data_IF_521445921694
#
_entry.id   IF_521445921694
#
_cell.length_a   1.000
_cell.length_b   1.000
_cell.length_c   1.000
_cell.angle_alpha   90.00
_cell.angle_beta   90.00
_cell.angle_gamma   90.00
#
_symmetry.space_group_name_H-M   'P 1'
#
loop_
_entity.id
_entity.type
_entity.pdbx_description
1 polymer ?
#
# COMPACT_ATOMS: atom_id res chain seq x y z
N UNK A 1 -25.61 -14.28 11.87
CA UNK A 1 -26.32 -14.04 10.51
C UNK A 1 -25.53 -12.91 9.97
N UNK A 2 -25.85 -11.66 10.58
CA UNK A 2 -25.05 -9.97 10.24
C UNK A 2 -23.58 -9.92 10.32
N UNK A 3 -23.41 -10.32 11.66
CA UNK A 3 -21.94 -10.08 12.15
C UNK A 3 -21.20 -11.41 10.76
N UNK A 4 -21.36 -12.75 10.46
CA UNK A 4 -21.21 -13.65 9.88
C UNK A 4 -20.64 -13.15 8.53
N UNK A 5 -21.77 -12.29 7.99
CA UNK A 5 -22.14 -12.21 6.25
C UNK A 5 -21.19 -10.72 6.15
N UNK A 6 -20.73 -9.94 7.24
CA UNK A 6 -19.83 -8.69 7.42
C UNK A 6 -18.16 -9.16 7.17
N UNK A 7 -17.70 -10.37 7.48
CA UNK A 7 -16.34 -10.78 6.98
C UNK A 7 -15.95 -10.14 8.02
N UNK A 8 -16.44 -9.49 9.32
CA UNK A 8 -15.45 -9.56 10.63
C UNK A 8 -14.59 -9.76 11.21
N UNK A 9 -14.84 -11.59 10.75
CA UNK A 9 -14.04 -12.18 11.73
C UNK A 9 -12.87 -12.47 10.86
N UNK A 10 -12.56 -12.27 9.91
CA UNK A 10 -11.47 -12.25 8.40
C UNK A 10 -10.45 -11.14 8.80
N UNK A 11 -10.78 -9.99 9.50
CA UNK A 11 -9.96 -8.98 10.12
C UNK A 11 -9.18 -9.48 11.38
N UNK A 12 -9.56 -10.07 12.07
CA UNK A 12 -8.71 -10.75 13.28
C UNK A 12 -8.76 -12.20 13.54
N UNK A 13 -9.11 -13.40 12.41
CA UNK A 13 -8.73 -14.86 12.57
C UNK A 13 -8.90 -15.05 10.59
N UNK A 14 -8.27 -15.49 10.14
CA UNK A 14 -7.91 -16.60 9.42
C UNK A 14 -7.72 -15.76 7.86
N UNK A 15 -6.11 -15.61 7.58
CA UNK A 15 -5.16 -16.50 6.37
C UNK A 15 -3.67 -15.69 6.17
N UNK A 16 -3.62 -14.90 7.18
CA UNK A 16 -2.22 -14.23 6.99
C UNK A 16 -1.90 -14.48 8.93
N UNK A 17 -0.37 -14.91 9.29
CA UNK A 17 -0.22 -15.23 10.55
C UNK A 17 -0.55 -13.81 11.27
N UNK A 18 -0.48 -14.00 12.67
CA UNK A 18 -0.50 -12.41 12.90
C UNK A 18 1.03 -12.39 13.25
N UNK A 19 2.20 -13.22 12.52
CA UNK A 19 3.68 -12.45 12.21
C UNK A 19 3.52 -11.77 11.00
N UNK A 20 2.64 -12.23 10.20
CA UNK A 20 2.64 -11.67 9.02
C UNK A 20 2.29 -10.23 8.63
N UNK A 21 0.98 -10.48 9.25
CA UNK A 21 0.08 -8.96 9.66
C UNK A 21 1.07 -7.53 10.17
N UNK A 22 1.58 -8.06 11.29
CA UNK A 22 3.21 -7.32 11.71
C UNK A 22 3.92 -7.28 11.18
N UNK A 23 4.20 -8.21 9.86
CA UNK A 23 5.64 -7.85 9.06
C UNK A 23 4.84 -6.60 7.98
N UNK A 24 3.87 -6.80 7.00
CA UNK A 24 3.28 -6.33 6.20
C UNK A 24 3.46 -4.98 7.19
N UNK A 25 2.16 -4.88 8.17
CA UNK A 25 2.36 -3.12 8.43
C UNK A 25 3.28 -2.57 8.93
N UNK A 26 4.63 -3.06 9.56
CA UNK A 26 6.07 -2.78 9.75
C UNK A 26 6.67 -2.02 8.40
N UNK A 27 6.78 -3.32 7.37
CA UNK A 27 7.39 -3.16 6.35
C UNK A 27 6.58 -1.29 5.66
N UNK A 28 5.75 -1.47 5.51
CA UNK A 28 4.62 -0.38 4.92
C UNK A 28 5.25 0.78 6.21
N UNK A 29 5.01 0.76 7.14
CA UNK A 29 5.47 2.13 8.21
C UNK A 29 6.71 2.10 8.07
N UNK A 30 8.11 1.62 8.19
CA UNK A 30 9.34 1.85 7.57
C UNK A 30 9.79 1.75 6.21
N UNK A 31 8.79 1.54 5.51
CA UNK A 31 8.92 1.90 4.00
C UNK A 31 8.50 3.56 3.70
N UNK A 32 7.84 3.92 4.16
CA UNK A 32 7.12 5.24 3.95
C UNK A 32 8.17 6.13 4.89
N UNK A 33 8.26 5.83 5.74
CA UNK A 33 9.59 6.33 6.24
C UNK A 33 11.25 6.16 5.68
N UNK A 34 11.17 5.30 5.16
CA UNK A 34 12.38 5.86 4.71
C UNK A 34 12.42 6.34 3.05
N UNK A 35 11.43 6.88 2.64
CA UNK A 35 11.51 7.57 1.43
C UNK A 35 11.67 9.24 1.75
N UNK A 36 12.46 9.76 1.08
CA UNK A 36 13.07 11.03 0.83
C UNK A 36 12.43 12.39 1.08
N UNK A 37 11.12 12.09 -0.43
CA UNK A 37 10.29 12.76 -0.21
C UNK A 37 9.22 13.15 0.85
N UNK A 38 9.23 12.19 2.18
CA UNK A 38 8.23 13.37 2.93
C UNK A 38 9.63 14.12 4.07
N UNK A 39 10.60 13.93 3.79
CA UNK A 39 12.12 14.18 4.66
C UNK A 39 12.11 15.55 4.41
N UNK A 40 12.02 15.87 3.26
CA UNK A 40 12.90 17.14 2.47
C UNK A 40 11.55 18.54 2.43
N UNK A 41 10.02 17.63 2.86
CA UNK A 41 9.62 18.92 2.99
C UNK A 41 9.16 19.17 4.37
N UNK A 42 9.56 18.95 5.63
CA UNK A 42 9.84 19.47 7.19
C UNK A 42 11.11 20.35 6.56
N UNK A 43 12.38 20.17 5.86
CA UNK A 43 13.32 20.74 5.91
C UNK A 43 13.16 21.92 5.24
N UNK A 44 11.94 22.33 4.38
CA UNK A 44 11.53 23.56 4.20
C UNK A 44 11.19 24.88 4.76
N UNK A 45 10.86 24.63 6.48
CA UNK A 45 10.43 25.61 7.17
C UNK A 45 11.43 25.74 8.31
N UNK A 46 11.77 26.89 8.33
CA UNK A 46 12.92 27.45 9.16
C UNK A 46 12.65 27.10 10.94
N UNK A 47 11.42 27.16 11.02
CA UNK A 47 11.46 26.85 12.69
C UNK A 47 11.34 25.49 13.50
N UNK A 48 11.84 24.97 14.16
CA UNK A 48 11.00 23.55 14.99
C UNK A 48 9.87 23.84 15.60
N UNK A 49 9.25 24.56 15.83
CA UNK A 49 7.85 24.35 16.59
C UNK A 49 6.86 24.19 15.28
N UNK A 50 7.65 25.38 14.31
CA UNK A 50 6.57 25.46 13.05
C UNK A 50 6.47 23.65 13.07
N UNK A 51 7.48 23.17 12.26
CA UNK A 51 7.47 21.88 11.92
C UNK A 51 6.79 20.52 12.88
N UNK A 52 7.15 20.42 14.06
CA UNK A 52 6.37 19.74 14.87
C UNK A 52 4.80 20.40 15.20
N UNK A 53 4.65 21.05 15.07
CA UNK A 53 2.74 21.78 14.83
C UNK A 53 2.37 21.25 13.44
N UNK A 54 2.99 21.19 12.67
CA UNK A 54 2.28 20.69 11.07
C UNK A 54 2.26 19.18 11.20
N UNK A 55 3.44 18.36 12.00
CA UNK A 55 3.51 16.93 12.09
C UNK A 55 2.45 16.67 13.59
N UNK A 56 2.10 17.35 14.01
CA UNK A 56 0.52 16.81 14.67
C UNK A 56 -0.51 17.37 13.55
N UNK A 57 -1.02 18.49 12.93
CA UNK A 57 -1.72 18.05 12.28
C UNK A 57 -2.18 16.64 11.10
N UNK A 58 -0.79 16.47 10.84
CA UNK A 58 -0.98 15.66 9.45
C UNK A 58 -1.03 14.52 10.19
N UNK A 59 -0.33 14.45 11.52
CA UNK A 59 -1.09 12.85 11.98
C UNK A 59 -2.12 12.89 12.80
N UNK A 60 -3.49 14.14 12.81
CA UNK A 60 -4.48 14.15 12.98
C UNK A 60 -5.37 13.91 12.01
N UNK A 61 -4.57 14.38 10.60
CA UNK A 61 -5.68 14.20 9.37
C UNK A 61 -5.81 12.16 8.70
N UNK A 62 -4.48 11.97 9.53
CA UNK A 62 -4.26 10.32 8.68
C UNK A 62 -4.91 9.86 9.98
N UNK A 63 -5.32 10.23 10.99
CA UNK A 63 -5.72 9.52 12.04
C UNK A 63 -7.21 9.39 12.04
N UNK A 64 -7.99 10.32 11.67
CA UNK A 64 -9.05 10.81 10.84
C UNK A 64 -9.40 9.45 9.60
N UNK A 65 -8.57 9.67 8.65
CA UNK A 65 -8.73 9.02 7.45
C UNK A 65 -8.55 7.50 7.45
N UNK A 66 -7.72 7.27 8.38
CA UNK A 66 -7.38 5.02 9.06
C UNK A 66 -8.56 5.17 9.97
N UNK A 67 -9.44 6.27 10.69
CA UNK A 67 -10.35 5.18 11.54
C UNK A 67 -11.91 5.64 10.56
N UNK A 68 -11.69 6.23 9.62
CA UNK A 68 -13.30 6.52 8.42
C UNK A 68 -13.08 5.58 7.49
N UNK A 69 -11.91 5.52 6.89
CA UNK A 69 -11.90 4.44 5.94
C UNK A 69 -12.30 2.88 5.75
N UNK A 70 -11.92 2.53 7.16
CA UNK A 70 -11.83 0.73 7.42
C UNK A 70 -13.71 1.17 8.05
N UNK A 71 -14.20 1.86 8.56
CA UNK A 71 -15.63 1.96 9.09
C UNK A 71 -16.38 2.76 7.55
N UNK A 72 -16.19 3.11 6.73
CA UNK A 72 -16.88 3.54 5.40
C UNK A 72 -16.95 2.07 4.79
N UNK A 73 -16.34 0.84 4.48
CA UNK A 73 -15.76 -0.07 4.07
C UNK A 73 -16.52 -1.44 4.57
N UNK A 74 -17.02 -1.17 5.88
CA UNK A 74 -17.65 -2.07 6.47
C UNK A 74 -19.44 -2.09 6.26
N UNK A 75 -19.14 -0.78 6.85
CA UNK A 75 -21.28 0.12 6.18
C UNK A 75 -21.28 -0.21 4.83
N UNK A 76 -20.58 0.02 3.56
CA UNK A 76 -21.20 -0.28 2.65
C UNK A 76 -20.85 -1.83 2.32
N UNK A 77 -20.59 -2.99 3.08
CA UNK A 77 -21.26 -4.16 3.05
C UNK A 77 -22.39 -4.20 3.54
N UNK A 78 -22.60 -3.89 4.83
CA UNK A 78 -23.94 -3.67 5.52
C UNK A 78 -24.73 -2.96 4.48
N UNK A 79 -24.85 -2.59 3.76
CA UNK A 79 -25.86 -1.59 3.05
C UNK A 79 -26.03 -2.27 1.90
N UNK A 80 -24.74 -2.63 1.17
CA UNK A 80 -24.90 -3.47 -0.28
C UNK A 80 -25.77 -5.18 0.33
N UNK A 81 -25.72 -5.52 0.93
CA UNK A 81 -26.29 -6.82 1.53
C UNK A 81 -27.99 -6.47 1.86
N UNK A 82 -28.35 -5.38 2.97
CA UNK A 82 -29.42 -5.01 2.78
C UNK A 82 -30.57 -4.53 1.93
N UNK A 83 -29.55 -4.02 1.01
CA UNK A 83 -30.79 -3.71 -0.14
C UNK A 83 -30.57 -5.04 -1.29
N UNK A 84 -29.47 -5.71 -1.38
CA UNK A 84 -29.59 -6.62 -2.38
C UNK A 84 -30.39 -8.50 -2.06
N UNK A 85 -30.40 -8.77 -1.08
CA UNK A 85 -30.47 -9.96 -0.24
C UNK A 85 -31.57 -9.52 -0.09
N UNK A 86 -32.26 -10.53 -0.66
CA UNK A 86 -33.56 -11.21 -0.98
C UNK A 86 -34.81 -10.73 -1.84
N UNK A 87 -34.16 -9.51 -2.45
CA UNK A 87 -34.60 -8.55 -3.57
C UNK A 87 -34.98 -9.48 -4.98
N UNK A 88 -35.81 -9.43 -5.85
CA UNK A 88 -36.03 -9.97 -6.91
C UNK A 88 -35.01 -9.01 -7.66
N UNK A 89 -34.32 -9.66 -9.19
CA UNK A 89 -33.19 -8.76 -9.82
C UNK A 89 -34.57 -7.59 -10.31
N UNK A 90 -35.74 -8.01 -10.91
CA UNK A 90 -36.61 -6.68 -11.47
C UNK A 90 -36.75 -5.38 -10.62
N UNK A 91 -36.47 -6.04 -8.98
CA UNK A 91 -37.03 -4.78 -8.25
C UNK A 91 -35.96 -4.25 -7.55
N UNK A 92 -34.54 -4.43 -8.32
CA UNK A 92 -33.53 -3.94 -8.23
C UNK A 92 -33.09 -2.35 -8.20
N UNK A 93 -32.78 -1.74 -6.86
CA UNK A 93 -32.06 -0.54 -7.74
C UNK A 93 -31.73 -0.24 -8.64
N UNK A 94 -31.91 1.14 -9.61
CA UNK A 94 -31.36 1.43 -10.48
C UNK A 94 -29.40 1.68 -10.77
N UNK A 95 -29.16 1.75 -9.65
CA UNK A 95 -27.79 1.37 -9.75
C UNK A 95 -26.84 0.25 -9.78
N UNK A 96 -27.93 -1.08 -9.41
CA UNK A 96 -27.12 -1.72 -9.84
C UNK A 96 -26.73 -2.30 -10.95
N UNK A 97 -27.42 -2.06 -11.68
CA UNK A 97 -27.57 -1.99 -13.46
C UNK A 97 -26.54 -1.28 -14.18
N UNK A 98 -26.29 -0.09 -13.19
CA UNK A 98 -25.01 1.22 -13.59
C UNK A 98 -24.00 0.19 -13.40
N UNK A 99 -23.63 -0.27 -12.38
CA UNK A 99 -22.21 -1.25 -11.78
C UNK A 99 -22.54 -2.62 -12.79
N UNK A 100 -23.37 -3.18 -12.93
CA UNK A 100 -23.22 -4.06 -13.82
C UNK A 100 -23.19 -4.00 -15.24
N UNK A 101 -23.27 -2.72 -15.97
CA UNK A 101 -22.37 -1.86 -17.01
C UNK A 101 -21.23 -1.90 -17.08
N UNK A 102 -20.52 -1.62 -15.55
CA UNK A 102 -19.04 -1.67 -15.93
C UNK A 102 -18.44 -2.99 -15.18
N UNK A 103 -18.66 -4.09 -15.27
CA UNK A 103 -18.71 -5.67 -14.84
C UNK A 103 -17.71 -5.36 -13.99
N UNK A 104 -17.88 -4.22 -12.94
CA UNK A 104 -17.53 -4.41 -11.79
C UNK A 104 -18.67 -4.77 -10.29
N UNK A 105 -19.89 -5.38 -10.70
CA UNK A 105 -21.08 -6.07 -9.65
C UNK A 105 -21.28 -6.87 -10.73
N UNK A 106 -21.63 -8.54 -10.62
CA UNK A 106 -22.21 -9.11 -11.38
C UNK A 106 -22.94 -10.14 -10.82
N UNK A 107 -24.09 -10.43 -11.36
CA UNK A 107 -24.97 -11.61 -10.55
C UNK A 107 -25.08 -12.65 -11.73
N UNK A 108 -25.18 -13.26 -11.18
CA UNK A 108 -25.43 -14.53 -11.62
C UNK A 108 -26.44 -15.70 -10.79
N UNK A 109 -27.70 -15.76 -11.56
CA UNK A 109 -28.41 -16.82 -10.81
C UNK A 109 -27.93 -18.01 -11.42
N UNK A 110 -27.67 -18.58 -10.19
CA UNK A 110 -27.43 -20.11 -10.08
C UNK A 110 -28.33 -21.16 -10.21
N UNK A 111 -29.43 -20.58 -9.19
CA UNK A 111 -30.72 -21.82 -8.79
C UNK A 111 -31.85 -20.68 -9.96
N UNK A 112 -31.72 -20.20 -10.48
CA UNK A 112 -32.59 -20.01 -11.57
C UNK A 112 -34.03 -19.33 -10.82
N UNK A 113 -34.20 -18.70 -9.36
CA UNK A 113 -35.01 -18.26 -9.25
C UNK A 113 -35.57 -16.36 -8.78
N UNK A 114 -34.24 -15.40 -9.88
CA UNK A 114 -34.28 -14.64 -10.37
C UNK A 114 -34.38 -13.66 -8.83
N UNK A 115 -33.87 -14.00 -7.95
CA UNK A 115 -33.51 -13.69 -6.24
C UNK A 115 -32.60 -13.35 -5.94
N UNK A 116 -31.82 -12.15 -5.52
CA UNK A 116 -30.01 -11.93 -5.58
C UNK A 116 -30.20 -12.55 -3.77
N UNK A 117 -29.15 -13.64 -4.05
CA UNK A 117 -28.89 -14.39 -2.81
C UNK A 117 -26.77 -13.79 -2.71
N UNK A 118 -27.07 -13.09 -1.34
CA UNK A 118 -25.64 -13.01 -1.38
C UNK A 118 -25.31 -13.25 0.68
N UNK A 119 -24.45 -14.56 0.52
CA UNK A 119 -24.75 -14.89 2.12
C UNK A 119 -23.26 -14.68 3.18
N UNK A 120 -22.14 -14.45 2.16
CA UNK A 120 -21.07 -14.19 3.04
C UNK A 120 -19.88 -14.89 2.20
N UNK A 121 -18.53 -14.42 2.04
CA UNK A 121 -17.21 -14.85 1.12
C UNK A 121 -17.08 -16.43 1.52
N UNK A 122 -17.05 -16.76 3.37
CA UNK A 122 -17.08 -18.51 3.64
C UNK A 122 -18.58 -18.99 3.37
N UNK A 123 -19.59 -18.75 3.17
CA UNK A 123 -20.53 -19.49 2.95
C UNK A 123 -20.35 -20.59 1.53
N UNK A 124 -20.96 -21.74 1.86
CA UNK A 124 -20.70 -22.95 0.87
C UNK A 124 -22.29 -23.56 0.98
N UNK A 125 -22.67 -24.06 0.30
CA UNK A 125 -24.03 -25.30 0.17
C UNK A 125 -23.40 -26.67 0.53
N UNK A 126 -23.72 -27.49 1.26
CA UNK A 126 -23.60 -29.00 1.07
C UNK A 126 -23.98 -30.00 0.34
N UNK A 127 -23.73 -30.87 -0.13
CA UNK A 127 -24.04 -31.66 -0.90
C UNK A 127 -25.95 -32.24 -0.66
N UNK A 128 -26.15 -31.99 0.74
CA UNK A 128 -27.46 -31.71 1.13
C UNK A 128 -28.04 -30.33 1.40
N UNK A 129 -27.74 -29.49 0.86
CA UNK A 129 -28.58 -28.41 0.04
C UNK A 129 -28.28 -27.11 1.47
N UNK A 130 -27.54 -27.50 2.43
CA UNK A 130 -27.63 -26.87 3.68
C UNK A 130 -26.43 -25.58 3.30
N UNK A 131 -26.92 -24.70 3.86
CA UNK A 131 -26.32 -23.53 4.44
C UNK A 131 -25.19 -23.48 5.45
N UNK A 132 -23.60 -24.09 4.85
CA UNK A 132 -23.13 -24.22 5.76
C UNK A 132 -21.52 -22.89 5.83
N UNK A 133 -20.50 -23.12 6.77
CA UNK A 133 -19.47 -21.94 6.70
C UNK A 133 -18.60 -22.53 6.73
N UNK A 134 -17.42 -22.31 5.69
CA UNK A 134 -15.88 -23.08 5.83
C UNK A 134 -14.96 -21.99 7.07
N UNK A 135 -14.32 -22.93 7.69
CA UNK A 135 -13.57 -22.48 8.51
C UNK A 135 -12.09 -20.91 8.00
N UNK A 136 -11.90 -21.35 6.69
CA UNK A 136 -11.59 -20.46 6.04
C UNK A 136 -11.51 -20.23 4.78
N UNK A 137 -11.25 -18.63 4.31
CA UNK A 137 -10.99 -18.50 2.59
C UNK A 137 -10.34 -19.73 1.64
N UNK A 138 -9.21 -20.16 2.69
CA UNK A 138 -7.89 -21.20 2.19
C UNK A 138 -8.96 -22.55 2.29
N UNK A 139 -9.89 -22.80 3.06
CA UNK A 139 -10.50 -24.27 3.16
C UNK A 139 -11.69 -23.70 2.18
N UNK A 140 -12.08 -22.60 2.17
CA UNK A 140 -13.39 -22.76 1.25
C UNK A 140 -12.70 -23.06 -0.19
N UNK A 141 -11.59 -22.45 -0.18
CA UNK A 141 -10.74 -22.67 -1.98
C UNK A 141 -10.09 -23.60 -2.70
N UNK A 142 -10.30 -24.51 -1.04
CA UNK A 142 -9.39 -25.93 -1.47
C UNK A 142 -10.80 -27.28 -1.81
N UNK A 143 -12.18 -26.32 -1.58
CA UNK A 143 -13.61 -26.94 -1.94
C UNK A 143 -13.53 -27.04 -3.02
N UNK A 144 -14.12 -27.99 -3.71
CA UNK A 144 -14.53 -28.47 -5.38
C UNK A 144 -15.89 -27.36 -5.59
N UNK A 145 -16.12 -26.05 -5.53
CA UNK A 145 -17.37 -25.20 -5.64
C UNK A 145 -17.31 -25.02 -7.38
N UNK A 146 -16.85 -25.52 -7.79
CA UNK A 146 -16.78 -25.74 -9.47
C UNK A 146 -18.66 -25.83 -10.39
N UNK A 147 -19.36 -26.66 -9.48
CA UNK A 147 -20.89 -26.33 -9.59
C UNK A 147 -21.74 -25.57 -9.46
N UNK A 148 -22.13 -24.69 -9.98
CA UNK A 148 -23.19 -23.90 -9.84
C UNK A 148 -24.20 -23.88 -8.01
N UNK A 149 -24.50 -24.76 -7.68
CA UNK A 149 -25.35 -25.38 -6.68
C UNK A 149 -24.74 -25.67 -5.41
N UNK A 150 -22.86 -25.46 -5.55
CA UNK A 150 -22.07 -25.00 -4.55
C UNK A 150 -21.91 -24.36 -3.45
N UNK A 151 -21.36 -23.01 -4.40
CA UNK A 151 -21.51 -21.34 -3.82
C UNK A 151 -22.86 -21.01 -3.88
N UNK A 152 -23.19 -20.44 -2.74
CA UNK A 152 -25.06 -19.83 -2.47
C UNK A 152 -25.06 -18.49 -3.02
N UNK A 153 -23.06 -17.74 -3.03
CA UNK A 153 -23.62 -16.17 -3.59
C UNK A 153 -23.45 -16.44 -4.92
N UNK A 154 -24.86 -15.44 -5.14
CA UNK A 154 -25.00 -15.16 -6.87
C UNK A 154 -24.27 -13.45 -7.47
N UNK A 155 -24.15 -13.28 -6.02
CA UNK A 155 -23.27 -11.37 -6.21
C UNK A 155 -22.13 -11.50 -6.07
N UNK A 156 -21.29 -11.19 -7.15
CA UNK A 156 -19.62 -10.98 -7.19
C UNK A 156 -19.38 -9.61 -7.62
N UNK A 157 -18.76 -8.82 -6.74
CA UNK A 157 -18.13 -7.52 -6.11
C UNK A 157 -16.79 -7.39 -5.77
N UNK A 158 -16.10 -6.19 -6.52
CA UNK A 158 -14.77 -6.06 -6.05
C UNK A 158 -15.07 -5.39 -5.11
N UNK A 159 -13.97 -5.24 -3.81
CA UNK A 159 -13.89 -5.27 -2.78
C UNK A 159 -13.13 -3.44 -2.97
N UNK A 160 -13.17 -2.73 -4.06
CA UNK A 160 -12.41 -1.61 -4.19
C UNK A 160 -13.78 -0.61 -4.87
N UNK A 161 -14.78 -1.36 -5.10
CA UNK A 161 -15.71 -0.47 -5.37
C UNK A 161 -16.74 -0.30 -4.67
N UNK A 162 -16.76 -1.00 -3.34
CA UNK A 162 -17.84 -0.83 -2.33
C UNK A 162 -17.80 0.58 -1.45
N UNK A 163 -16.29 1.32 -1.55
CA UNK A 163 -16.62 2.67 -0.76
C UNK A 163 -16.96 3.35 -1.51
N UNK A 164 -17.23 3.69 -3.22
CA UNK A 164 -18.00 4.03 -4.56
C UNK A 164 -19.05 4.00 -4.04
N UNK A 165 -19.67 2.88 -4.22
CA UNK A 165 -20.91 2.67 -4.62
C UNK A 165 -21.58 2.89 -3.40
N UNK A 166 -21.23 3.14 -2.04
CA UNK A 166 -22.42 3.30 -0.96
C UNK A 166 -22.63 4.48 -0.52
N UNK A 167 -22.46 5.57 -1.44
CA UNK A 167 -23.06 6.55 -1.48
C UNK A 167 -24.36 6.75 -2.83
N UNK A 168 -24.53 5.54 -3.06
CA UNK A 168 -25.90 5.03 -4.38
C UNK A 168 -26.66 4.14 -3.61
N UNK A 169 -26.15 3.74 -2.32
CA UNK A 169 -26.75 2.66 -1.13
C UNK A 169 -27.18 3.15 -0.43
N UNK A 170 -27.09 4.53 0.00
CA UNK A 170 -27.24 5.36 0.76
C UNK A 170 -28.37 6.50 0.32
N UNK A 171 -28.94 6.61 -0.72
CA UNK A 171 -29.88 7.45 -1.43
C UNK A 171 -29.47 9.04 -0.84
N UNK A 172 -28.10 9.11 -1.29
CA UNK A 172 -27.69 10.14 -1.00
C UNK A 172 -27.94 11.51 -2.31
N UNK A 173 -28.31 12.67 -1.91
CA UNK A 173 -28.96 13.52 -2.91
C UNK A 173 -27.12 13.39 -4.03
N UNK A 174 -27.64 13.57 -5.64
CA UNK A 174 -26.90 13.32 -6.88
C UNK A 174 -25.80 14.93 -6.70
N UNK A 175 -26.09 15.58 -5.82
CA UNK A 175 -24.91 16.91 -5.83
C UNK A 175 -24.02 17.22 -4.62
N UNK A 176 -24.75 15.93 -3.51
CA UNK A 176 -23.64 15.29 -2.60
C UNK A 176 -22.22 14.10 -3.36
N UNK A 177 -23.46 13.23 -3.83
CA UNK A 177 -22.41 12.46 -4.45
C UNK A 177 -21.78 12.84 -5.59
N UNK A 178 -21.54 14.12 -6.16
CA UNK A 178 -20.93 14.45 -6.95
C UNK A 178 -19.68 15.45 -6.55
N UNK A 179 -19.69 16.18 -5.36
CA UNK A 179 -18.74 17.05 -4.69
C UNK A 179 -17.89 15.35 -4.27
N UNK A 180 -18.63 14.74 -3.57
CA UNK A 180 -17.35 13.62 -3.08
C UNK A 180 -16.62 12.81 -4.22
N UNK A 181 -16.93 12.82 -5.53
CA UNK A 181 -16.48 12.24 -6.64
C UNK A 181 -15.69 13.05 -7.30
N UNK A 182 -15.94 14.57 -6.98
CA UNK A 182 -14.68 15.35 -7.32
C UNK A 182 -13.18 15.43 -6.48
N UNK A 183 -13.84 15.33 -5.10
CA UNK A 183 -12.48 15.10 -3.85
C UNK A 183 -12.04 14.24 -4.13
N UNK A 184 -12.55 12.78 -4.53
CA UNK A 184 -11.88 11.58 -4.78
C UNK A 184 -10.88 11.88 -5.72
N UNK A 185 -11.33 12.35 -6.74
CA UNK A 185 -10.28 12.85 -8.55
C UNK A 185 -9.46 13.58 -7.96
N UNK A 186 -10.05 14.48 -7.34
CA UNK A 186 -8.76 16.07 -6.77
C UNK A 186 -7.63 15.53 -5.75
N UNK A 187 -7.79 14.40 -5.13
CA UNK A 187 -7.01 13.64 -3.97
C UNK A 187 -5.96 12.64 -4.91
N UNK A 188 -6.49 12.17 -6.07
CA UNK A 188 -6.24 11.05 -6.99
C UNK A 188 -4.93 11.55 -7.78
N UNK A 189 -5.46 12.94 -8.64
CA UNK A 189 -4.58 13.55 -9.56
C UNK A 189 -3.62 14.15 -8.57
N UNK A 190 -3.59 14.77 -7.05
CA UNK A 190 -3.04 15.53 -6.33
C UNK A 190 -1.39 14.60 -6.09
N UNK A 191 -1.68 13.33 -5.26
CA UNK A 191 -1.14 12.24 -5.18
C UNK A 191 0.04 11.78 -6.46
N UNK A 192 -0.62 11.60 -7.85
CA UNK A 192 -0.44 11.09 -9.41
C UNK A 192 0.44 12.41 -9.18
N UNK A 193 0.31 13.98 -9.70
CA UNK A 193 1.34 15.28 -9.98
C UNK A 193 2.36 14.69 -9.40
N UNK A 194 2.23 14.91 -7.71
CA UNK A 194 3.43 14.56 -6.66
C UNK A 194 4.42 13.54 -6.86
N UNK A 195 3.90 12.98 -7.24
CA UNK A 195 4.52 11.12 -7.58
C UNK A 195 5.30 11.52 -8.70
N UNK A 196 5.11 11.63 -9.82
CA UNK A 196 5.35 12.20 -11.22
C UNK A 196 6.36 13.50 -10.91
N UNK A 197 6.65 14.01 -10.24
CA UNK A 197 7.59 15.26 -9.97
C UNK A 197 8.77 14.79 -8.99
N UNK A 198 8.26 14.05 -8.58
CA UNK A 198 9.68 13.36 -7.56
C UNK A 198 10.41 12.42 -8.67
N UNK A 199 9.82 11.31 -9.36
CA UNK A 199 9.78 10.79 -10.34
C UNK A 199 11.00 11.28 -11.23
N UNK A 200 10.28 12.03 -11.99
CA UNK A 200 10.81 13.09 -12.86
C UNK A 200 12.49 13.67 -12.12
N UNK A 201 12.00 14.22 -11.20
CA UNK A 201 13.58 14.91 -10.68
C UNK A 201 14.66 13.88 -10.03
N UNK A 202 14.01 12.57 -9.93
CA UNK A 202 15.14 11.70 -9.51
C UNK A 202 15.72 11.14 -10.68
N UNK A 203 14.99 10.64 -11.85
CA UNK A 203 15.81 10.45 -13.39
C UNK A 203 16.53 11.56 -13.81
N UNK A 204 16.05 13.03 -13.77
CA UNK A 204 16.78 14.18 -14.44
C UNK A 204 18.29 14.48 -13.70
N UNK A 205 17.51 14.95 -12.23
CA UNK A 205 18.80 15.11 -11.48
C UNK A 205 19.79 14.76 -10.81
N UNK A 206 19.23 13.17 -10.46
CA UNK A 206 20.07 12.21 -9.73
C UNK A 206 20.93 11.56 -10.28
N UNK A 207 19.79 10.48 -11.27
CA UNK A 207 20.09 9.91 -12.66
C UNK A 207 20.85 10.33 -13.36
N UNK A 208 20.31 11.58 -14.66
CA UNK A 208 20.71 11.54 -15.73
C UNK A 208 21.96 12.81 -15.58
N UNK A 209 21.77 13.81 -14.66
CA UNK A 209 23.03 14.70 -14.06
C UNK A 209 24.19 14.26 -13.42
N UNK A 210 23.74 13.72 -12.32
CA UNK A 210 24.77 13.19 -10.68
C UNK A 210 25.78 12.12 -11.34
N UNK A 211 24.97 10.90 -12.01
CA UNK A 211 25.74 9.96 -12.72
C UNK A 211 25.94 9.50 -13.90
N UNK A 212 25.10 9.53 -14.52
CA UNK A 212 25.29 9.48 -16.35
C UNK A 212 26.16 10.64 -17.40
N UNK A 213 25.50 11.35 -16.86
CA UNK A 213 26.71 12.56 -17.63
C UNK A 213 26.21 14.31 -17.01
N UNK A 214 27.18 14.48 -15.97
CA UNK A 214 27.44 15.76 -15.37
C UNK A 214 27.35 16.70 -16.54
N UNK A 215 27.77 16.93 -17.36
CA UNK A 215 27.81 18.21 -18.46
C UNK A 215 26.52 18.36 -18.89
N UNK A 216 25.14 17.75 -18.73
CA UNK A 216 24.18 18.28 -19.05
C UNK A 216 24.01 19.57 -18.61
N UNK A 217 23.52 20.41 -19.81
CA UNK A 217 22.99 21.67 -19.84
C UNK A 217 21.32 22.28 -18.96
N UNK A 218 21.01 23.05 -18.39
CA UNK A 218 19.45 23.27 -17.47
C UNK A 218 18.56 22.55 -18.88
N UNK A 219 18.78 23.25 -19.81
CA UNK A 219 17.47 23.28 -20.78
C UNK A 219 17.20 21.68 -20.88
N UNK A 220 18.87 20.63 -21.38
CA UNK A 220 18.50 19.27 -21.66
C UNK A 220 17.73 18.57 -19.81
N UNK A 221 18.19 19.19 -19.19
CA UNK A 221 17.91 18.40 -17.80
C UNK A 221 16.38 18.41 -17.66
N UNK A 222 15.64 20.09 -18.06
CA UNK A 222 14.30 19.76 -17.99
C UNK A 222 13.88 18.82 -19.25
N UNK A 223 14.36 18.91 -20.12
CA UNK A 223 13.87 18.27 -21.27
C UNK A 223 13.76 16.61 -20.61
N UNK A 224 15.08 16.12 -20.25
CA UNK A 224 14.63 14.39 -19.52
C UNK A 224 13.69 14.36 -18.53
N UNK A 225 13.48 15.06 -17.91
CA UNK A 225 12.47 15.59 -16.73
C UNK A 225 11.34 15.37 -17.35
N UNK A 226 10.72 16.15 -18.48
CA UNK A 226 9.68 16.03 -19.11
C UNK A 226 9.75 14.80 -19.97
N UNK A 227 10.58 14.05 -20.13
CA UNK A 227 10.35 12.50 -20.90
C UNK A 227 10.45 11.69 -20.22
N UNK A 228 11.13 11.79 -18.92
CA UNK A 228 10.66 11.03 -18.06
C UNK A 228 9.18 10.91 -17.26
N UNK A 229 8.79 12.11 -17.34
CA UNK A 229 6.94 12.68 -16.56
C UNK A 229 6.48 11.79 -17.61
N UNK A 230 6.21 12.18 -19.05
CA UNK A 230 5.86 11.53 -20.04
C UNK A 230 6.07 9.53 -20.33
N UNK A 231 6.64 9.45 -20.01
CA UNK A 231 7.21 7.74 -19.89
C UNK A 231 6.81 7.19 -19.26
N UNK A 232 6.79 7.80 -17.76
CA UNK A 232 6.34 7.13 -16.61
C UNK A 232 4.71 7.43 -16.90
N UNK A 233 4.16 8.38 -17.15
CA UNK A 233 2.66 8.56 -17.42
C UNK A 233 2.53 7.45 -18.34
N UNK A 234 3.20 6.96 -19.60
CA UNK A 234 2.74 6.24 -20.53
C UNK A 234 2.51 4.85 -19.96
N UNK A 235 3.65 4.43 -19.18
CA UNK A 235 3.85 3.23 -18.36
C UNK A 235 2.53 2.90 -17.26
N UNK A 236 2.17 4.00 -16.29
CA UNK A 236 1.32 3.97 -15.69
C UNK A 236 -0.36 3.87 -15.91
N UNK A 237 -0.21 4.26 -17.56
CA UNK A 237 -1.65 4.11 -18.36
C UNK A 237 -1.95 2.71 -19.24
N UNK A 238 -0.98 2.37 -19.59
CA UNK A 238 -0.72 1.11 -19.88
C UNK A 238 -1.10 -0.16 -18.79
N UNK A 239 -0.62 -0.31 -17.51
CA UNK A 239 -0.79 -0.82 -16.14
C UNK A 239 -2.30 -0.45 -15.98
N UNK A 240 -2.36 0.30 -16.05
CA UNK A 240 -4.17 1.43 -15.35
C UNK A 240 -5.22 0.87 -16.34
N UNK A 241 -4.78 1.09 -17.57
CA UNK A 241 -6.23 -0.39 -18.60
C UNK A 241 -5.68 -1.64 -18.38
N UNK A 242 -4.97 -2.21 -18.34
CA UNK A 242 -4.73 -3.84 -18.26
C UNK A 242 -4.43 -3.93 -16.92
N UNK A 243 -5.06 -3.60 -16.16
CA UNK A 243 -4.76 -4.17 -14.20
C UNK A 243 -4.58 -5.68 -14.64
N UNK A 244 -3.79 -6.01 -13.67
CA UNK A 244 -3.58 -7.68 -13.69
C UNK A 244 -3.94 -8.09 -11.91
N UNK A 245 -5.66 -8.15 -12.49
CA UNK A 245 -6.62 -7.98 -11.37
C UNK A 245 -6.45 -8.60 -9.97
N UNK A 246 -5.18 -8.88 -9.70
CA UNK A 246 -4.66 -9.36 -7.96
C UNK A 246 -3.90 -8.52 -7.70
N UNK A 247 -3.26 -7.27 -8.48
CA UNK A 247 -1.86 -7.23 -7.83
C UNK A 247 -1.72 -5.61 -7.40
N UNK A 248 -2.39 -4.78 -7.50
CA UNK A 248 -2.90 -3.58 -7.19
C UNK A 248 -2.29 -3.12 -5.62
N UNK A 249 -2.58 -3.22 -4.61
CA UNK A 249 -2.41 -3.46 -3.18
C UNK A 249 -1.38 -4.12 -2.81
N UNK A 250 -0.49 -5.40 -3.90
CA UNK A 250 -0.03 -5.87 -3.61
C UNK A 250 1.82 -5.55 -4.27
N UNK A 251 1.39 -4.63 -5.37
CA UNK A 251 2.49 -4.01 -6.09
C UNK A 251 3.04 -2.82 -5.20
N UNK A 252 2.21 -2.17 -4.21
CA UNK A 252 2.51 -1.22 -3.38
C UNK A 252 3.13 -1.97 -2.45
N UNK A 253 2.61 -3.11 -1.65
CA UNK A 253 3.39 -3.82 -0.71
C UNK A 253 4.76 -4.01 -1.07
N UNK A 254 5.00 -4.40 -2.06
CA UNK A 254 6.53 -4.72 -2.77
C UNK A 254 7.27 -3.87 -2.76
N UNK A 255 6.82 -2.51 -3.07
CA UNK A 255 7.42 -1.33 -3.49
C UNK A 255 7.90 -0.81 -1.85
N UNK A 256 7.01 -0.48 -1.04
CA UNK A 256 6.94 -0.15 0.58
C UNK A 256 7.92 -1.46 0.78
N UNK A 257 7.88 -2.59 0.59
CA UNK A 257 8.86 -3.61 0.94
C UNK A 257 10.15 -3.25 0.57
N UNK A 258 10.20 -2.91 -0.44
CA UNK A 258 11.70 -2.39 -1.01
C UNK A 258 11.91 -1.64 -0.24
N UNK A 259 11.78 -0.91 -0.12
CA UNK A 259 11.95 0.84 0.20
C UNK A 259 12.35 0.27 1.98
N UNK A 260 11.42 -0.09 2.73
CA UNK A 260 12.00 -1.14 3.81
C UNK A 260 13.42 -1.46 4.12
N UNK A 261 13.19 -2.32 3.25
CA UNK A 261 15.05 -2.99 2.94
C UNK A 261 15.60 -2.21 3.13
N UNK A 262 15.96 -1.17 2.16
CA UNK A 262 16.84 -0.06 1.69
C UNK A 262 17.13 0.67 2.47
N UNK A 263 16.36 1.68 1.95
CA UNK A 263 16.90 2.94 2.19
C UNK A 263 16.25 3.36 3.80
N UNK A 264 15.43 2.75 4.42
CA UNK A 264 15.06 2.69 6.09
C UNK A 264 16.29 2.33 6.66
N UNK A 265 17.04 1.01 6.64
CA UNK A 265 18.20 0.94 7.96
C UNK A 265 18.94 2.08 7.38
N UNK A 266 19.72 2.53 6.16
CA UNK A 266 20.55 3.22 5.83
C UNK A 266 20.18 4.79 6.19
N UNK A 267 19.02 5.34 6.27
CA UNK A 267 18.82 6.61 6.51
C UNK A 267 18.83 6.94 8.27
N UNK A 268 18.40 5.49 8.90
CA UNK A 268 18.62 5.86 10.34
C UNK A 268 19.78 5.34 10.81
N UNK A 269 20.75 4.51 10.15
CA UNK A 269 21.94 4.68 10.68
C UNK A 269 23.16 5.86 10.40
N UNK A 270 21.96 6.20 9.08
CA UNK A 270 23.00 7.69 8.88
C UNK A 270 22.78 8.72 9.44
N UNK A 271 21.76 9.07 9.93
CA UNK A 271 21.24 9.90 11.19
C UNK A 271 21.88 9.98 12.23
N UNK A 272 21.72 8.90 12.62
CA UNK A 272 21.82 8.49 14.66
C UNK A 272 23.41 7.83 15.04
N UNK A 273 24.00 7.27 13.34
CA UNK A 273 25.53 7.37 13.68
C UNK A 273 26.54 7.92 13.29
N UNK A 274 27.50 8.14 13.98
CA UNK A 274 28.67 9.32 13.64
C UNK A 274 29.15 8.36 12.84
N UNK A 275 29.64 7.09 12.99
CA UNK A 275 30.40 5.74 12.51
C UNK A 275 30.24 5.43 11.17
N UNK A 276 29.29 6.07 10.73
CA UNK A 276 28.43 4.65 9.46
C UNK A 276 29.18 5.22 8.31
N UNK A 277 29.93 3.72 7.82
CA UNK A 277 30.68 4.05 6.65
C UNK A 277 29.71 3.93 4.84
N UNK A 278 30.21 4.39 4.11
CA UNK A 278 29.79 4.21 2.71
C UNK A 278 29.94 2.85 2.50
N UNK A 279 30.57 2.16 2.63
CA UNK A 279 30.78 0.48 1.84
C UNK A 279 29.69 -0.26 3.37
N UNK A 280 29.33 -0.40 4.60
CA UNK A 280 28.60 -0.56 5.36
C UNK A 280 27.09 -0.23 4.88
N UNK A 281 26.66 0.86 4.60
CA UNK A 281 25.32 1.36 3.85
C UNK A 281 24.97 0.91 3.25
N UNK A 282 25.92 0.39 1.31
CA UNK A 282 26.20 0.20 0.32
C UNK A 282 25.85 -1.67 0.67
N UNK A 283 26.67 -2.00 1.44
CA UNK A 283 26.15 -3.41 1.42
C UNK A 283 25.20 -4.27 2.10
N UNK A 284 24.64 -3.12 3.12
CA UNK A 284 23.55 -3.28 4.00
C UNK A 284 22.35 -3.07 3.11
N UNK A 285 22.31 -1.98 1.82
CA UNK A 285 21.47 -1.67 0.73
C UNK A 285 21.32 -2.98 -0.39
N UNK A 286 22.22 -3.49 -0.82
CA UNK A 286 22.67 -4.18 -1.83
C UNK A 286 22.25 -5.68 -1.27
N UNK A 287 22.23 -6.23 -0.09
CA UNK A 287 22.03 -7.72 0.69
C UNK A 287 20.16 -7.57 1.41
N UNK A 288 19.82 -6.26 1.15
CA UNK A 288 18.47 -6.34 1.92
C UNK A 288 17.54 -6.15 0.95
N UNK A 289 17.77 -5.44 -0.26
CA UNK A 289 17.03 -5.14 -1.75
C UNK A 289 17.31 -6.86 -2.21
N UNK A 290 18.35 -7.43 -2.55
CA UNK A 290 18.75 -8.77 -3.07
C UNK A 290 17.81 -9.47 -2.28
N UNK A 291 17.72 -9.80 -0.92
CA UNK A 291 17.41 -10.73 -0.31
C UNK A 291 15.57 -10.59 -0.36
N UNK A 292 15.05 -9.21 -0.04
CA UNK A 292 13.60 -9.43 -0.57
C UNK A 292 12.95 -9.10 -2.00
N UNK A 293 14.11 -8.60 -2.93
CA UNK A 293 13.30 -9.21 -4.68
C UNK A 293 13.30 -10.59 -5.34
N UNK A 294 14.85 -10.94 -4.62
CA UNK A 294 14.82 -12.59 -4.52
C UNK A 294 13.42 -13.42 -3.82
N UNK A 295 13.03 -12.90 -3.35
CA UNK A 295 11.96 -13.47 -2.33
C UNK A 295 11.10 -13.22 -3.01
N UNK A 296 10.17 -12.24 -3.70
CA UNK A 296 9.33 -11.97 -4.13
C UNK A 296 9.26 -12.21 -5.65
N UNK A 297 10.46 -12.18 -6.30
CA UNK A 297 10.86 -13.21 -7.73
C UNK A 297 10.41 -14.54 -7.44
N UNK A 298 10.84 -15.20 -6.54
CA UNK A 298 10.86 -16.89 -6.20
C UNK A 298 8.98 -17.32 -6.34
N UNK A 299 8.23 -16.36 -5.03
CA UNK A 299 7.45 -16.75 -4.59
C UNK A 299 6.01 -16.07 -5.56
N UNK A 300 6.25 -15.03 -6.25
CA UNK A 300 5.52 -14.49 -7.19
C UNK A 300 5.00 -14.91 -8.93
N UNK A 301 6.40 -15.12 -8.86
CA UNK A 301 6.83 -15.54 -10.71
C UNK A 301 6.96 -16.83 -10.94
N UNK A 302 8.58 -16.99 -9.94
CA UNK A 302 8.66 -18.67 -10.55
C UNK A 302 7.64 -19.97 -9.79
N UNK A 303 6.70 -19.38 -9.22
CA UNK A 303 5.26 -20.70 -8.36
C UNK A 303 5.99 -21.54 -7.03
N UNK A 304 6.57 -20.55 -6.48
CA UNK A 304 6.90 -21.10 -5.40
C UNK A 304 5.39 -21.57 -4.32
N UNK A 305 5.50 -22.59 -3.82
CA UNK A 305 4.11 -23.12 -2.70
C UNK A 305 3.97 -21.90 -1.66
N UNK A 306 2.96 -21.49 -1.25
CA UNK A 306 2.54 -21.04 -0.09
C UNK A 306 3.19 -21.21 1.21
N UNK A 307 3.16 -22.94 1.01
CA UNK A 307 3.46 -23.46 2.47
C UNK A 307 5.08 -23.52 3.08
N UNK A 308 5.90 -22.85 1.56
CA UNK A 308 7.29 -22.61 1.77
C UNK A 308 7.30 -21.47 2.31
N UNK A 309 6.52 -20.71 2.86
CA UNK A 309 6.85 -18.97 3.30
C UNK A 309 7.80 -18.94 4.55
N UNK A 310 9.13 -18.55 4.55
CA UNK A 310 9.89 -17.98 5.55
C UNK A 310 8.90 -17.40 6.75
N UNK A 311 9.16 -18.76 7.56
CA UNK A 311 8.53 -18.07 8.80
C UNK A 311 6.96 -17.64 8.68
N UNK A 312 6.12 -17.60 8.07
CA UNK A 312 4.80 -17.97 7.44
C UNK A 312 4.72 -16.23 6.96
N UNK A 313 5.72 -15.64 6.42
CA UNK A 313 5.67 -14.49 6.09
C UNK A 313 5.36 -14.32 4.56
N UNK A 314 4.02 -13.83 4.10
CA UNK A 314 4.07 -13.63 2.51
C UNK A 314 4.99 -12.66 1.52
N UNK A 315 5.33 -13.14 0.70
CA UNK A 315 5.89 -11.65 -0.12
C UNK A 315 5.47 -10.60 -0.28
N UNK A 316 4.71 -9.95 0.23
CA UNK A 316 4.20 -8.63 1.03
C UNK A 316 4.67 -8.15 2.07
N UNK A 317 5.29 -9.16 3.14
CA UNK A 317 5.20 -8.83 4.29
C UNK A 317 7.34 -8.90 4.62
N UNK A 318 7.77 -9.64 3.99
CA UNK A 318 9.27 -10.03 3.74
C UNK A 318 10.20 -8.78 3.85
N UNK A 319 9.57 -7.48 3.24
CA UNK A 319 10.74 -5.83 3.37
C UNK A 319 11.34 -5.84 4.37
N UNK A 320 10.67 -6.47 6.23
CA UNK A 320 10.97 -6.71 7.33
C UNK A 320 11.94 -7.60 7.66
N UNK A 321 12.09 -8.47 6.98
CA UNK A 321 13.16 -9.46 7.25
C UNK A 321 14.84 -8.89 6.87
N UNK A 322 14.04 -8.19 5.14
CA UNK A 322 15.21 -8.07 4.12
C UNK A 322 15.48 -6.49 5.31
N UNK A 323 14.93 -5.77 5.86
CA UNK A 323 15.42 -4.49 6.51
C UNK A 323 16.27 -5.40 7.82
N UNK A 324 15.87 -6.08 8.44
CA UNK A 324 17.02 -6.38 9.49
C UNK A 324 18.14 -7.07 8.98
N UNK A 325 17.99 -7.56 7.56
CA UNK A 325 19.19 -8.18 6.79
C UNK A 325 20.23 -6.93 6.96
N UNK A 326 19.50 -6.18 5.99
CA UNK A 326 20.33 -4.68 5.85
C UNK A 326 21.10 -4.45 7.07
N UNK A 327 19.88 -4.10 8.52
CA UNK A 327 20.67 -3.47 9.63
C UNK A 327 21.60 -4.45 10.05
N UNK A 328 21.76 -5.93 9.97
CA UNK A 328 23.05 -7.00 10.25
C UNK A 328 23.72 -6.69 9.01
N UNK A 329 23.92 -6.40 8.04
CA UNK A 329 25.14 -6.77 7.15
C UNK A 329 25.82 -5.01 7.22
N UNK A 330 24.89 -4.22 7.38
CA UNK A 330 25.55 -2.58 7.81
C UNK A 330 25.95 -2.93 8.82
N UNK A 331 25.91 -3.37 9.21
CA UNK A 331 26.69 -2.85 11.00
C UNK A 331 28.21 -3.89 10.82
N UNK A 332 27.93 -5.09 10.22
CA UNK A 332 28.94 -6.13 10.12
C UNK A 332 29.78 -5.32 9.32
N UNK A 333 29.67 -4.88 8.25
CA UNK A 333 30.71 -4.76 7.20
C UNK A 333 30.94 -3.01 7.96
N UNK A 334 30.99 -2.44 8.48
CA UNK A 334 30.81 -0.78 9.14
C UNK A 334 31.76 -1.09 10.28
N UNK A 335 32.14 -2.60 10.74
CA UNK A 335 32.57 -2.77 12.03
C UNK A 335 34.53 -3.07 11.35
N UNK A 336 34.41 -3.57 10.08
CA UNK A 336 35.58 -3.86 9.33
C UNK A 336 35.64 -2.85 8.28
N UNK A 337 35.14 -1.66 8.14
CA UNK A 337 35.44 -0.71 7.14
C UNK A 337 36.23 0.84 7.65
N UNK A 338 36.39 1.31 6.73
CA UNK A 338 37.20 2.86 7.51
C UNK A 338 36.34 3.53 8.21
N UNK A 339 36.56 4.39 8.80
CA UNK A 339 36.18 5.55 9.62
C UNK A 339 35.20 6.68 8.66
N UNK A 340 34.73 7.13 8.62
CA UNK A 340 33.72 7.83 7.99
C UNK A 340 34.81 9.57 7.95
N UNK A 341 35.11 10.08 6.89
CA UNK A 341 35.55 11.68 6.67
C UNK A 341 35.25 12.59 7.90
N UNK A 342 36.31 12.87 8.30
CA UNK A 342 35.58 14.10 9.84
C UNK A 342 34.71 14.60 8.45
N UNK A 343 34.91 15.38 8.33
CA UNK A 343 33.75 16.78 7.78
C UNK A 343 32.46 15.89 7.58
N UNK A 344 32.31 14.25 7.37
CA UNK A 344 30.73 13.88 7.37
C UNK A 344 30.73 13.57 8.73
N UNK A 345 31.66 13.30 9.57
CA UNK A 345 31.12 13.32 11.01
C UNK A 345 30.66 14.30 11.81
N UNK A 346 31.67 15.78 11.55
CA UNK A 346 30.89 16.89 11.66
C UNK A 346 29.62 17.34 11.12
N UNK A 347 29.20 16.81 9.72
CA UNK A 347 28.30 17.35 9.42
C UNK A 347 27.03 16.22 10.02
N UNK A 348 27.41 15.01 9.93
CA UNK A 348 26.23 14.53 11.29
C UNK A 348 25.91 15.05 12.61
N UNK A 349 27.23 15.72 12.94
CA UNK A 349 27.21 16.19 14.42
C UNK A 349 26.51 17.26 14.69
N UNK A 350 26.57 18.45 13.31
CA UNK A 350 25.84 19.51 12.86
C UNK A 350 24.32 19.55 12.86
N UNK A 351 23.97 18.19 12.28
CA UNK A 351 22.54 17.66 12.21
C UNK A 351 21.77 18.00 13.45
N UNK A 352 22.71 17.11 14.60
CA UNK A 352 22.02 16.68 15.51
C UNK A 352 22.31 17.59 16.95
N UNK A 353 23.08 18.56 16.76
CA UNK A 353 22.97 19.64 17.61
C UNK A 353 23.21 21.10 16.53
N UNK A 354 21.79 21.44 16.65
CA UNK A 354 21.79 22.56 15.47
C UNK A 354 22.42 23.66 16.41
N UNK A 355 23.19 24.90 15.87
CA UNK A 355 23.83 25.36 16.27
C UNK A 355 23.24 26.75 16.77
N UNK A 356 22.81 27.07 18.02
CA UNK A 356 21.13 28.17 17.87
C UNK A 356 20.55 27.18 18.97
N UNK A 357 20.77 26.33 19.75
CA UNK A 357 19.98 25.38 20.97
C UNK A 357 20.83 25.98 22.35
N UNK A 358 21.32 26.55 22.72
CA UNK A 358 21.99 26.84 23.62
C UNK A 358 22.96 28.34 23.98
N UNK A 359 22.55 29.07 23.47
CA UNK A 359 23.31 30.17 24.57
C UNK A 359 22.00 31.12 25.01
N UNK A 360 21.98 30.00 26.45
CA UNK A 360 20.53 30.92 27.79
C UNK A 360 22.03 32.00 27.75
N UNK A 361 21.06 33.45 27.54
CA UNK A 361 21.27 34.40 27.69
C UNK A 361 21.16 34.91 28.95
N UNK A 362 21.86 34.17 29.81
CA UNK A 362 22.20 34.86 31.09
C UNK A 362 22.19 36.45 31.01
N UNK A 363 21.08 37.19 31.85
CA UNK A 363 21.37 38.47 32.38
C UNK A 363 19.77 39.17 32.94
#
# INVERSE_FOLDING_TARGET
HLHQALAFAQSTGGSLSMVDMFCITTALMCGTAGLPHVIVRFFTVKNVQAVRKSACWTLGFIAVIYLTAPTIGAFSRVNLINELHGTRYEDAPEWLAQFEKTKQITFNDKNDDDIIQYTGPLAYRTSDGKLAIADSSAAKAAMDLSDNASDPNELEFGADIMVMANPYMADVPPWAIALLMAGCIAAALSTAAGLLLVLSTSLSHDLMKKIINPDITDQQEVMWARVASFGSLVVAAYFGINPPSAFIAKTVAFAFGLAASSFFPTLLLGIFSKKMSREGAIAGMVCGIGFTFGYIVYFQFLGGDASEYLLGISPEGIGTLGMLVNFAVALVVNSFSPEPPAEVQAMVEQIHIPSGAGEAVDH
#
